data_IF_408057827642
#
_entry.id   IF_408057827642
#
_cell.length_a   1.000
_cell.length_b   1.000
_cell.length_c   1.000
_cell.angle_alpha   90.00
_cell.angle_beta   90.00
_cell.angle_gamma   90.00
#
_symmetry.space_group_name_H-M   'P 1'
#
loop_
_entity.id
_entity.type
_entity.pdbx_description
1 polymer ?
#
# COMPACT_ATOMS: atom_id res chain seq x y z
N UNK A 1 14.26 -22.08 5.84
CA UNK A 1 13.94 -21.71 5.60
C UNK A 1 13.61 -21.25 5.08
N UNK A 2 13.84 -21.46 5.69
CA UNK A 2 13.68 -20.74 5.34
C UNK A 2 13.17 -20.40 4.70
N UNK A 3 13.05 -20.84 5.11
CA UNK A 3 12.56 -20.30 4.92
C UNK A 3 12.60 -19.34 5.00
N UNK A 4 12.94 -19.42 5.11
CA UNK A 4 12.80 -18.41 5.58
C UNK A 4 12.82 -18.09 6.13
N UNK A 5 12.93 -18.76 6.24
CA UNK A 5 12.80 -17.97 6.64
C UNK A 5 13.26 -17.55 6.35
N UNK A 6 13.28 -17.25 6.59
CA UNK A 6 13.18 -16.84 6.60
C UNK A 6 13.57 -16.55 6.74
N UNK A 7 14.41 -16.51 5.77
CA UNK A 7 14.58 -16.63 6.86
C UNK A 7 13.55 -16.50 8.14
N UNK A 8 13.56 -16.54 8.03
CA UNK A 8 12.54 -16.94 9.12
C UNK A 8 11.67 -15.14 9.84
N UNK A 9 12.31 -14.35 9.47
CA UNK A 9 11.35 -12.94 9.80
C UNK A 9 10.47 -12.27 9.50
N UNK A 10 9.39 -12.64 10.24
CA UNK A 10 7.79 -12.16 9.94
C UNK A 10 8.32 -11.12 9.18
N UNK A 11 7.04 -11.12 7.90
CA UNK A 11 6.84 -10.04 7.17
C UNK A 11 6.60 -8.40 7.97
N UNK A 12 5.62 -8.62 8.78
CA UNK A 12 5.08 -7.44 9.28
C UNK A 12 6.23 -6.79 9.94
N UNK A 13 7.29 -7.62 10.58
CA UNK A 13 8.34 -7.21 11.31
C UNK A 13 9.23 -6.22 10.05
N UNK A 14 9.93 -6.61 9.13
CA UNK A 14 10.52 -6.16 8.10
C UNK A 14 9.52 -5.09 7.42
N UNK A 15 8.41 -5.51 7.40
CA UNK A 15 7.51 -4.06 6.84
C UNK A 15 7.49 -2.76 8.09
N UNK A 16 7.98 -2.74 9.63
CA UNK A 16 7.61 -1.92 10.26
C UNK A 16 6.01 -1.36 10.64
N UNK A 17 6.50 -0.35 11.17
CA UNK A 17 5.32 0.76 11.38
C UNK A 17 4.28 0.63 10.15
N UNK A 18 5.23 1.18 9.18
CA UNK A 18 4.92 1.49 7.87
C UNK A 18 3.51 0.49 7.43
N UNK A 19 4.21 -0.64 7.19
CA UNK A 19 3.72 -1.62 6.00
C UNK A 19 2.42 -2.34 7.61
N UNK A 20 2.67 -1.63 8.71
CA UNK A 20 1.34 -2.50 9.05
C UNK A 20 0.07 -1.77 9.16
N UNK A 21 0.83 0.16 9.11
CA UNK A 21 -0.39 0.88 8.71
C UNK A 21 -1.58 0.16 7.87
N UNK A 22 -0.38 0.23 6.53
CA UNK A 22 -0.66 0.09 5.23
C UNK A 22 -2.01 -1.06 5.00
N UNK A 23 -1.20 -2.17 6.04
CA UNK A 23 -2.31 -3.16 5.81
C UNK A 23 -3.60 -3.37 6.68
N UNK A 24 -3.34 -2.36 7.97
CA UNK A 24 -4.65 -1.78 8.37
C UNK A 24 -5.63 -1.08 7.70
N UNK A 25 -5.33 0.03 7.17
CA UNK A 25 -6.14 0.72 6.25
C UNK A 25 -6.37 -0.47 5.17
N UNK A 26 -5.99 -1.00 4.42
CA UNK A 26 -6.60 -1.79 3.23
C UNK A 26 -7.42 -2.60 4.10
N UNK A 27 -7.14 -3.34 5.48
CA UNK A 27 -8.10 -4.38 5.83
C UNK A 27 -9.51 -3.58 5.82
N UNK A 28 -9.12 -2.38 6.57
CA UNK A 28 -10.66 -1.99 7.19
C UNK A 28 -11.57 -1.03 6.29
N UNK A 29 -10.85 -1.30 5.10
CA UNK A 29 -11.56 -0.66 3.74
C UNK A 29 -11.18 -1.51 2.17
N UNK A 30 -11.31 -2.74 2.62
CA UNK A 30 -11.68 -3.70 1.83
C UNK A 30 -11.15 -4.08 0.53
N UNK A 31 -9.48 -3.20 0.83
CA UNK A 31 -8.68 -3.22 -0.56
C UNK A 31 -8.44 -4.77 -0.74
N UNK A 32 -8.78 -4.72 -1.98
CA UNK A 32 -8.03 -6.31 -2.78
C UNK A 32 -6.08 -6.08 -2.69
N UNK A 33 -5.38 -7.37 -2.53
CA UNK A 33 -4.20 -7.20 -2.47
C UNK A 33 -3.52 -6.74 -3.42
N UNK A 34 -4.05 -6.64 -4.33
CA UNK A 34 -3.25 -5.74 -5.51
C UNK A 34 -3.68 -4.48 -5.17
N UNK A 35 -4.88 -3.65 -4.74
CA UNK A 35 -5.39 -2.52 -4.31
C UNK A 35 -4.22 -1.94 -3.61
N UNK A 36 -3.90 -2.95 -2.62
CA UNK A 36 -3.19 -2.59 -1.29
C UNK A 36 -1.51 -2.48 -1.51
N UNK A 37 -1.66 -3.16 -2.46
CA UNK A 37 0.10 -2.75 -3.02
C UNK A 37 0.19 -1.48 -3.46
N UNK A 38 -0.89 -0.87 -4.03
CA UNK A 38 -0.79 0.33 -5.34
C UNK A 38 -0.99 1.01 -4.11
N UNK A 39 -1.49 0.81 -2.63
CA UNK A 39 -1.71 1.84 -1.65
C UNK A 39 -0.35 2.16 -0.99
N UNK A 40 0.32 1.05 -0.75
CA UNK A 40 1.54 1.55 -0.29
C UNK A 40 2.46 2.10 -0.97
N UNK A 41 2.75 1.82 -2.51
CA UNK A 41 3.79 2.35 -3.22
C UNK A 41 2.81 4.09 -3.19
N UNK A 42 1.37 4.33 -3.05
CA UNK A 42 1.46 5.64 -3.71
C UNK A 42 1.99 6.29 -1.97
N UNK A 43 1.49 5.90 -1.14
CA UNK A 43 1.74 6.28 0.14
C UNK A 43 3.51 6.79 0.31
N UNK A 44 4.41 5.93 -0.04
CA UNK A 44 5.63 6.10 -0.55
C UNK A 44 6.14 7.10 -1.28
N UNK A 45 5.29 7.82 -2.10
CA UNK A 45 5.23 8.65 -3.23
C UNK A 45 6.04 8.35 -4.55
N UNK A 46 5.55 7.20 -4.87
CA UNK A 46 5.93 6.63 -6.34
C UNK A 46 4.49 7.09 -7.40
N UNK A 47 5.30 7.16 -8.27
CA UNK A 47 4.36 7.73 -9.52
C UNK A 47 3.75 6.32 -10.24
N UNK A 48 3.06 6.63 -11.19
CA UNK A 48 2.23 5.71 -11.80
C UNK A 48 3.10 4.56 -12.32
N UNK A 49 3.99 5.40 -13.26
CA UNK A 49 5.10 4.79 -14.28
C UNK A 49 5.84 4.03 -13.17
N UNK A 50 6.11 4.47 -12.45
CA UNK A 50 7.04 3.78 -11.21
C UNK A 50 6.54 2.01 -10.42
N UNK A 51 5.15 2.30 -9.99
CA UNK A 51 4.60 1.70 -9.20
C UNK A 51 4.32 0.20 -10.79
N UNK A 52 4.14 1.10 -12.12
CA UNK A 52 3.97 -0.09 -12.59
C UNK A 52 4.83 -1.28 -13.06
N UNK A 53 6.30 -0.58 -13.07
CA UNK A 53 7.33 -1.03 -13.47
C UNK A 53 7.61 -2.38 -11.96
N UNK A 54 7.53 -1.56 -10.44
CA UNK A 54 7.77 -2.40 -10.09
C UNK A 54 6.67 -3.41 -9.40
N UNK A 55 5.50 -3.52 -9.99
CA UNK A 55 4.67 -4.81 -9.98
C UNK A 55 4.80 -5.18 -11.23
N UNK A 56 5.15 -4.63 -12.48
CA UNK A 56 5.17 -5.75 -13.55
C UNK A 56 3.96 -5.49 -14.12
N UNK A 57 2.55 -4.50 -14.08
CA UNK A 57 1.72 -4.78 -14.86
C UNK A 57 1.56 -3.11 -15.69
N UNK A 58 0.80 -2.82 -16.17
CA UNK A 58 0.74 -1.78 -17.22
C UNK A 58 -0.32 -0.68 -16.60
N UNK A 59 0.97 0.48 -16.75
CA UNK A 59 0.04 2.03 -16.48
C UNK A 59 -1.42 1.97 -16.11
N UNK A 60 -1.83 1.58 -17.30
CA UNK A 60 -3.10 1.64 -16.97
C UNK A 60 -3.85 1.20 -15.78
N UNK A 61 -2.88 -0.48 -15.79
CA UNK A 61 -3.55 -1.24 -14.52
C UNK A 61 -3.67 -0.68 -13.46
N UNK A 62 -2.67 -0.02 -13.16
CA UNK A 62 -2.33 0.93 -11.73
C UNK A 62 -2.51 2.09 -11.89
N UNK A 63 -3.32 3.10 -12.79
CA UNK A 63 -4.58 3.75 -12.49
C UNK A 63 -5.45 3.49 -12.58
N UNK A 64 -6.43 1.76 -12.81
CA UNK A 64 -7.59 1.64 -12.13
C UNK A 64 -7.21 1.18 -10.73
N UNK A 65 -6.10 0.77 -10.00
CA UNK A 65 -6.03 0.25 -8.84
C UNK A 65 -6.23 1.45 -8.27
N UNK A 66 -5.60 2.86 -8.85
CA UNK A 66 -5.42 4.17 -7.84
C UNK A 66 -6.70 4.70 -8.14
N UNK A 67 -7.59 4.63 -8.66
CA UNK A 67 -8.99 5.09 -8.89
C UNK A 67 -9.90 4.20 -7.71
N UNK A 68 -9.67 3.08 -7.80
CA UNK A 68 -10.29 2.48 -6.89
C UNK A 68 -9.74 2.46 -5.29
N UNK A 69 -9.03 2.19 -5.06
CA UNK A 69 -7.59 2.69 -3.73
C UNK A 69 -8.72 3.99 -3.16
N UNK A 70 -8.56 5.13 -3.87
CA UNK A 70 -9.03 6.41 -3.25
C UNK A 70 -11.02 6.62 -3.40
N UNK A 71 -11.24 5.69 -4.36
CA UNK A 71 -13.02 5.45 -3.73
C UNK A 71 -13.09 4.82 -2.50
N UNK A 72 -12.39 4.01 -2.19
CA UNK A 72 -12.47 2.88 -1.11
C UNK A 72 -12.18 3.75 -0.12
N UNK A 73 -11.06 4.57 -0.41
CA UNK A 73 -10.44 5.31 0.97
C UNK A 73 -11.29 6.62 1.62
N UNK A 74 -12.43 6.77 0.66
CA UNK A 74 -12.87 8.24 0.41
C UNK A 74 -11.83 9.51 0.63
N UNK A 75 -10.86 9.08 -0.63
CA UNK A 75 -10.12 10.24 -0.32
C UNK A 75 -9.50 10.95 -1.61
N UNK A 76 -9.39 11.93 -1.80
CA UNK A 76 -9.48 12.87 -3.17
C UNK A 76 -8.23 13.45 -3.88
N UNK A 77 -7.35 13.48 -2.54
CA UNK A 77 -5.95 13.60 -3.31
C UNK A 77 -4.58 12.87 -2.75
N UNK A 78 -3.51 12.62 -3.38
CA UNK A 78 -2.30 11.95 -3.22
C UNK A 78 -2.47 12.35 -1.33
N UNK A 79 -1.98 13.70 -0.86
CA UNK A 79 -1.53 14.29 0.19
C UNK A 79 -2.93 13.73 1.50
N UNK A 80 -3.98 13.30 0.69
CA UNK A 80 -5.07 13.09 1.76
C UNK A 80 -4.84 11.19 2.24
N UNK A 81 -4.25 10.82 0.96
CA UNK A 81 -3.74 9.40 1.24
C UNK A 81 -3.07 9.05 2.16
N UNK A 82 -1.78 10.09 1.58
CA UNK A 82 -0.84 9.52 2.77
C UNK A 82 -1.47 10.23 4.12
N UNK A 83 -1.96 11.76 4.07
CA UNK A 83 -2.12 11.86 6.09
C UNK A 83 -3.13 10.61 6.23
N UNK A 84 -3.85 9.84 5.72
CA UNK A 84 -4.42 8.65 6.74
C UNK A 84 -3.44 7.63 6.68
N UNK A 85 -2.45 7.33 5.92
CA UNK A 85 -1.18 6.47 6.18
C UNK A 85 -0.59 6.57 7.76
N UNK A 86 -0.54 8.27 7.24
CA UNK A 86 0.65 8.51 8.42
C UNK A 86 -0.20 8.73 9.61
N UNK A 87 -1.55 8.85 10.00
CA UNK A 87 -2.47 8.94 10.95
C UNK A 87 -2.41 7.51 11.47
N UNK A 88 -2.44 6.36 10.90
CA UNK A 88 -2.86 5.06 10.97
C UNK A 88 -0.72 4.71 11.81
N UNK A 89 -0.02 5.60 11.12
CA UNK A 89 1.63 4.90 11.80
C UNK A 89 1.45 5.21 13.08
N UNK A 90 1.02 6.73 13.53
CA UNK A 90 0.98 7.55 14.52
C UNK A 90 -0.23 6.55 15.53
N UNK A 91 -0.59 5.66 15.12
CA UNK A 91 -1.41 4.98 15.96
C UNK A 91 -0.90 3.49 16.33
N UNK A 92 -0.21 3.37 15.82
CA UNK A 92 0.30 1.65 15.83
C UNK A 92 1.17 1.50 17.81
#
# INVERSE_FOLDING_TARGET
PDEGTEAGQPKSERKGKFGQAVEAVAGRNALSAREADVLRYLAMGYGSDRIAQTMGVKVNTVRTHTHNVYVKLDVHSREELMRLVDDEVAGQ
#
